data_IF_580407248527
#
_entry.id   IF_580407248527
#
_cell.length_a   1.000
_cell.length_b   1.000
_cell.length_c   1.000
_cell.angle_alpha   90.00
_cell.angle_beta   90.00
_cell.angle_gamma   90.00
#
_symmetry.space_group_name_H-M   'P 1'
#
loop_
_entity.id
_entity.type
_entity.pdbx_description
1 polymer ?
#
# COMPACT_ATOMS: atom_id res chain seq x y z
N UNK A 1 -0.77 14.33 3.08
CA UNK A 1 0.45 13.57 2.03
C UNK A 1 -0.50 12.68 0.99
N UNK A 2 0.06 12.19 -0.13
CA UNK A 2 -0.63 11.79 -1.07
C UNK A 2 -0.16 10.18 -0.56
N UNK A 3 -0.83 9.09 -0.85
CA UNK A 3 -0.86 8.10 -1.11
C UNK A 3 -1.90 7.21 -2.06
N UNK A 4 -1.12 5.72 -2.82
CA UNK A 4 -1.18 5.42 -4.31
C UNK A 4 -1.40 3.63 -3.57
N UNK A 5 -2.51 3.31 -4.06
CA UNK A 5 -2.53 1.35 -3.38
C UNK A 5 -3.17 0.52 -4.63
N UNK A 6 -1.95 -0.16 -4.75
CA UNK A 6 -2.40 -0.90 -5.83
C UNK A 6 -3.50 -1.87 -5.80
N UNK A 7 -4.21 -1.95 -7.01
CA UNK A 7 -5.70 -2.50 -6.77
C UNK A 7 -5.59 -4.07 -6.36
N UNK A 8 -4.57 -4.59 -7.60
CA UNK A 8 -3.88 -5.79 -7.33
C UNK A 8 -3.56 -6.41 -6.66
N UNK A 9 -2.49 -5.83 -6.27
CA UNK A 9 -1.53 -6.76 -5.16
C UNK A 9 -2.09 -6.23 -3.90
N UNK A 10 -3.05 -5.15 -3.48
CA UNK A 10 -3.72 -5.12 -2.15
C UNK A 10 -5.36 -6.15 -2.20
N UNK A 11 -5.63 -6.55 -3.03
CA UNK A 11 -6.68 -7.71 -2.92
C UNK A 11 -7.67 -7.16 -2.02
N UNK A 12 -8.27 -8.66 -1.16
CA UNK A 12 -9.10 -8.68 -0.39
C UNK A 12 -9.36 -7.26 0.74
N UNK A 13 -7.98 -6.73 1.09
CA UNK A 13 -7.61 -6.13 1.84
C UNK A 13 -7.42 -4.72 1.79
N UNK A 14 -7.60 -4.35 0.81
CA UNK A 14 -7.73 -2.41 -0.34
C UNK A 14 -8.48 -1.60 1.09
N UNK A 15 -9.62 -2.32 1.55
CA UNK A 15 -10.66 -1.62 2.45
C UNK A 15 -9.62 -1.28 3.74
N UNK A 16 -9.05 -2.08 4.47
CA UNK A 16 -8.37 -2.37 5.25
C UNK A 16 -6.77 -1.35 5.08
N UNK A 17 -5.86 -1.63 4.19
CA UNK A 17 -5.09 -0.66 3.78
C UNK A 17 -5.55 1.01 3.79
N UNK A 18 -6.35 1.16 2.66
CA UNK A 18 -7.00 2.64 2.74
C UNK A 18 -6.78 3.22 4.15
N UNK A 19 -8.01 2.44 4.76
CA UNK A 19 -8.44 3.14 6.32
C UNK A 19 -7.30 3.16 7.15
N UNK A 20 -6.06 2.76 7.31
CA UNK A 20 -5.04 3.06 7.78
C UNK A 20 -3.87 3.89 7.07
N UNK A 21 -4.05 4.42 5.65
CA UNK A 21 -3.21 5.31 5.52
C UNK A 21 -3.98 6.81 5.52
N UNK A 22 -5.50 6.40 5.44
CA UNK A 22 -6.20 7.91 5.56
C UNK A 22 -6.33 7.93 7.22
N UNK A 23 -6.62 7.30 8.22
CA UNK A 23 -5.94 7.38 9.27
C UNK A 23 -4.67 8.30 9.85
N UNK A 24 -3.47 7.83 8.98
CA UNK A 24 -2.15 8.41 8.72
C UNK A 24 -2.45 9.82 8.34
N UNK A 25 -3.22 10.21 8.03
CA UNK A 25 -3.23 11.56 7.19
C UNK A 25 -2.90 11.65 5.58
N UNK A 26 -2.80 10.45 5.08
CA UNK A 26 -2.83 10.58 3.40
C UNK A 26 -3.93 10.56 2.75
N UNK A 27 -3.95 11.62 1.87
CA UNK A 27 -5.04 10.92 0.56
C UNK A 27 -4.70 9.92 0.43
N UNK A 28 -5.75 9.06 -0.34
CA UNK A 28 -5.70 7.70 -0.60
C UNK A 28 -5.78 7.90 -1.83
N UNK A 29 -5.62 7.17 -3.19
CA UNK A 29 -5.76 7.00 -4.61
C UNK A 29 -5.83 5.43 -4.53
N UNK A 30 -6.55 4.52 -5.28
CA UNK A 30 -6.73 3.48 -4.96
C UNK A 30 -6.36 3.04 -6.83
N UNK A 31 -5.41 2.72 -7.15
CA UNK A 31 -4.98 2.44 -8.91
C UNK A 31 -5.05 1.16 -8.80
N UNK A 32 -5.17 0.98 -10.45
CA UNK A 32 -5.08 -0.86 -10.75
C UNK A 32 -3.62 -1.03 -10.54
N UNK A 33 -2.62 -0.81 -11.49
CA UNK A 33 -0.78 -1.26 -11.32
C UNK A 33 -0.10 0.22 -10.66
N UNK A 34 0.60 -0.01 -10.13
CA UNK A 34 1.11 1.23 -9.82
C UNK A 34 3.23 0.87 -9.93
N UNK A 35 3.13 -0.03 -10.42
CA UNK A 35 4.10 -0.60 -11.20
C UNK A 35 5.03 -1.19 -9.76
N UNK A 36 5.09 -1.35 -8.46
CA UNK A 36 6.03 -2.39 -7.77
C UNK A 36 5.69 -3.65 -7.98
N UNK A 37 5.21 -4.06 -8.49
CA UNK A 37 4.90 -5.63 -8.46
C UNK A 37 5.97 -5.87 -9.72
N UNK A 38 6.60 -5.12 -10.65
CA UNK A 38 7.91 -5.26 -11.14
C UNK A 38 9.42 -5.33 -10.43
N UNK A 39 9.27 -4.83 -9.36
CA UNK A 39 10.37 -4.65 -8.29
C UNK A 39 9.88 -6.00 -6.78
N UNK A 40 8.93 -5.91 -6.71
CA UNK A 40 8.44 -6.64 -5.51
C UNK A 40 7.41 -8.06 -6.00
N UNK A 41 7.71 -9.17 -5.40
CA UNK A 41 7.17 -10.28 -5.09
C UNK A 41 5.66 -9.78 -5.50
N UNK A 42 4.95 -10.68 -6.59
CA UNK A 42 3.85 -11.41 -6.21
C UNK A 42 3.16 -12.00 -5.15
N UNK A 43 1.79 -11.39 -4.42
CA UNK A 43 0.96 -11.20 -2.94
C UNK A 43 1.58 -10.27 -1.84
N UNK A 44 2.23 -9.28 -2.56
CA UNK A 44 2.70 -8.38 -1.50
C UNK A 44 1.15 -7.62 -1.71
N UNK A 45 1.15 -6.88 -0.26
CA UNK A 45 0.52 -4.76 -0.38
C UNK A 45 1.61 -4.33 -1.00
N UNK A 46 1.34 -3.58 -1.79
CA UNK A 46 1.91 -2.47 -2.13
C UNK A 46 1.25 -1.23 -2.19
N UNK A 47 2.17 -0.11 -1.98
CA UNK A 47 1.32 1.25 -1.25
C UNK A 47 3.13 2.11 -2.18
N UNK A 48 2.63 3.42 -2.69
CA UNK A 48 3.56 4.41 -2.50
C UNK A 48 2.62 5.56 -1.83
N UNK A 49 3.61 5.90 -0.34
CA UNK A 49 3.28 6.59 0.30
C UNK A 49 3.98 7.93 0.49
N UNK A 50 3.82 8.99 -0.25
CA UNK A 50 4.46 10.35 -0.28
C UNK A 50 5.75 9.59 -1.35
N UNK A 51 6.99 10.02 -0.68
CA UNK A 51 8.12 9.35 -1.72
C UNK A 51 8.29 8.30 -1.11
N UNK A 52 7.70 7.61 -0.35
CA UNK A 52 8.05 5.66 -0.06
C UNK A 52 7.25 4.92 -0.48
N UNK A 53 8.44 3.89 -1.30
CA UNK A 53 7.52 2.34 -1.92
C UNK A 53 7.59 1.62 -0.76
N UNK A 54 6.71 1.07 -0.60
CA UNK A 54 5.84 0.47 0.85
C UNK A 54 5.57 -1.48 0.25
N UNK A 55 6.22 -2.29 -0.03
CA UNK A 55 6.16 -3.64 -0.56
C UNK A 55 6.28 -4.60 0.71
N UNK A 56 4.82 -5.40 1.38
CA UNK A 56 4.66 -6.27 2.84
C UNK A 56 4.17 -7.64 2.09
N UNK A 57 4.63 -8.76 2.85
CA UNK A 57 4.49 -9.78 2.32
C UNK A 57 2.71 -9.92 3.04
N UNK A 58 2.15 -9.22 3.94
CA UNK A 58 0.93 -9.31 5.06
C UNK A 58 0.96 -7.92 5.33
N UNK A 59 -0.39 -8.08 6.31
CA UNK A 59 -1.00 -6.71 6.82
C UNK A 59 -0.13 -6.29 7.54
N UNK A 60 0.03 -7.78 8.55
CA UNK A 60 1.12 -7.17 9.66
C UNK A 60 2.30 -6.53 9.42
N UNK A 61 3.05 -6.91 8.59
CA UNK A 61 4.26 -6.16 7.99
C UNK A 61 3.94 -4.90 7.13
N UNK A 62 2.79 -4.49 6.30
CA UNK A 62 2.04 -2.87 6.09
C UNK A 62 2.71 -2.66 7.40
N UNK A 63 1.89 -2.92 8.41
CA UNK A 63 1.64 -1.74 9.10
C UNK A 63 3.12 -1.45 10.05
N UNK A 64 4.08 -2.55 9.81
CA UNK A 64 5.64 -1.95 10.21
C UNK A 64 5.91 -1.40 9.71
N UNK A 65 5.64 -1.84 8.26
CA UNK A 65 6.49 -0.47 7.47
C UNK A 65 6.09 1.13 7.26
N UNK A 66 4.79 1.42 7.95
CA UNK A 66 4.11 2.54 8.45
C UNK A 66 4.35 2.97 9.49
N UNK A 67 5.10 2.39 10.35
CA UNK A 67 5.55 3.00 11.86
C UNK A 67 6.63 3.62 11.71
N UNK A 68 7.60 3.14 10.71
CA UNK A 68 8.93 3.94 10.16
C UNK A 68 8.56 5.50 9.83
#
# INVERSE_FOLDING_TARGET
MRARVCMFCAGERIGDVVKVLEAKGYSVSVEGCIGLCAKYPCGNVNVIAGEKEISAKDFGGFLEALRI
#
